data_IF_736843187757
#
_entry.id   IF_736843187757
#
_cell.length_a   1.000
_cell.length_b   1.000
_cell.length_c   1.000
_cell.angle_alpha   90.00
_cell.angle_beta   90.00
_cell.angle_gamma   90.00
#
_symmetry.space_group_name_H-M   'P 1'
#
loop_
_entity.id
_entity.type
_entity.pdbx_description
1 polymer ?
#
# COMPACT_ATOMS: atom_id res chain seq x y z
N UNK A 1 44.79 -23.23 -22.60
CA UNK A 1 44.21 -21.84 -22.07
C UNK A 1 42.78 -21.22 -21.98
N UNK A 2 42.22 -21.81 -23.46
CA UNK A 2 40.74 -21.16 -23.72
C UNK A 2 39.73 -22.13 -23.08
N UNK A 3 39.74 -23.47 -22.45
CA UNK A 3 38.86 -23.80 -22.04
C UNK A 3 38.83 -23.26 -20.46
N UNK A 4 39.61 -22.68 -19.74
CA UNK A 4 39.69 -22.57 -18.34
C UNK A 4 38.49 -21.44 -18.17
N UNK A 5 38.80 -20.25 -19.11
CA UNK A 5 38.41 -19.16 -18.90
C UNK A 5 36.59 -19.14 -19.51
N UNK A 6 36.44 -19.86 -20.51
CA UNK A 6 34.70 -20.87 -20.63
C UNK A 6 34.22 -21.26 -19.46
N UNK A 7 35.12 -22.24 -18.34
CA UNK A 7 33.97 -22.23 -16.82
C UNK A 7 34.23 -21.35 -16.05
N UNK A 8 34.99 -20.55 -16.10
CA UNK A 8 34.84 -19.25 -14.96
C UNK A 8 33.64 -18.40 -15.56
N UNK A 9 33.77 -17.80 -16.97
CA UNK A 9 32.34 -17.02 -17.32
C UNK A 9 31.37 -18.40 -16.91
N UNK A 10 31.26 -19.51 -17.27
CA UNK A 10 29.86 -20.13 -16.62
C UNK A 10 29.60 -19.87 -15.37
N UNK A 11 30.83 -19.93 -14.81
CA UNK A 11 30.30 -20.13 -13.13
C UNK A 11 29.72 -18.66 -12.75
N UNK A 12 30.04 -17.98 -13.36
CA UNK A 12 29.76 -16.84 -12.90
C UNK A 12 28.19 -16.13 -13.19
N UNK A 13 28.00 -16.78 -14.59
CA UNK A 13 26.78 -16.58 -15.27
C UNK A 13 25.66 -17.68 -14.19
N UNK A 14 26.11 -18.82 -14.15
CA UNK A 14 25.09 -19.31 -13.04
C UNK A 14 25.17 -19.05 -11.70
N UNK A 15 25.95 -18.24 -10.96
CA UNK A 15 25.79 -17.72 -9.70
C UNK A 15 25.06 -16.47 -10.55
N UNK A 16 25.13 -15.45 -10.83
CA UNK A 16 24.20 -14.32 -11.57
C UNK A 16 22.51 -14.65 -11.83
N UNK A 17 22.48 -15.82 -12.62
CA UNK A 17 20.85 -16.32 -12.79
C UNK A 17 20.29 -17.02 -11.51
N UNK A 18 21.48 -17.41 -10.73
CA UNK A 18 21.11 -18.31 -9.30
C UNK A 18 20.63 -16.70 -8.24
N UNK A 19 21.66 -15.99 -8.22
CA UNK A 19 20.77 -15.07 -6.97
C UNK A 19 19.93 -13.45 -8.08
N UNK A 20 19.81 -13.67 -9.06
CA UNK A 20 18.77 -13.28 -9.81
C UNK A 20 17.32 -14.17 -9.50
N UNK A 21 16.83 -15.29 -9.66
CA UNK A 21 15.90 -16.28 -9.32
C UNK A 21 15.73 -15.95 -7.86
N UNK A 22 17.05 -15.98 -6.90
CA UNK A 22 16.53 -15.93 -5.58
C UNK A 22 16.01 -14.32 -5.52
N UNK A 23 16.16 -13.80 -6.23
CA UNK A 23 15.55 -11.96 -5.78
C UNK A 23 14.15 -11.92 -6.23
N UNK A 24 13.73 -12.65 -7.33
CA UNK A 24 12.79 -12.53 -7.77
C UNK A 24 11.94 -13.42 -7.09
N UNK A 25 12.02 -14.56 -6.57
CA UNK A 25 11.09 -15.52 -5.64
C UNK A 25 10.88 -14.65 -4.18
N UNK A 26 12.29 -13.99 -3.11
CA UNK A 26 12.03 -13.44 -2.33
C UNK A 26 11.24 -12.36 -2.56
N UNK A 27 11.63 -11.08 -3.35
CA UNK A 27 10.95 -9.70 -3.11
C UNK A 27 9.55 -9.94 -2.58
N UNK A 28 8.29 -10.53 -3.35
CA UNK A 28 6.87 -10.61 -3.04
C UNK A 28 6.91 -10.98 -1.90
N UNK A 29 7.72 -11.44 -1.17
CA UNK A 29 7.48 -12.18 0.47
C UNK A 29 8.46 -10.88 1.06
N UNK A 30 8.70 -9.66 1.16
CA UNK A 30 9.29 -9.03 1.42
C UNK A 30 8.48 -7.93 2.56
N UNK A 31 6.98 -7.53 1.62
CA UNK A 31 6.23 -6.40 2.29
C UNK A 31 5.85 -7.65 3.56
N UNK A 32 5.56 -8.96 3.63
CA UNK A 32 5.62 -9.96 5.00
C UNK A 32 5.76 -9.42 6.00
N UNK A 33 7.87 -9.60 5.55
CA UNK A 33 8.45 -9.45 6.58
C UNK A 33 8.62 -8.19 7.40
N UNK A 34 8.55 -6.74 6.39
CA UNK A 34 8.61 -6.03 7.06
C UNK A 34 7.12 -5.15 7.79
N UNK A 35 6.01 -5.68 7.64
CA UNK A 35 4.86 -5.80 7.99
C UNK A 35 5.03 -6.19 9.50
N UNK A 36 5.40 -7.41 9.47
CA UNK A 36 5.55 -8.39 10.86
C UNK A 36 6.29 -7.92 11.86
N UNK A 37 7.30 -6.86 11.65
CA UNK A 37 8.47 -6.37 12.24
C UNK A 37 7.80 -4.69 12.80
N UNK A 38 7.05 -3.90 12.44
CA UNK A 38 6.63 -2.73 11.88
C UNK A 38 5.47 -2.84 12.06
N UNK A 39 4.94 -3.48 13.03
CA UNK A 39 3.21 -3.93 12.91
C UNK A 39 3.07 -3.49 14.38
N UNK A 40 3.86 -3.20 15.59
CA UNK A 40 4.07 -3.06 16.66
C UNK A 40 4.42 -1.39 16.75
N UNK A 41 4.50 -0.59 15.28
CA UNK A 41 4.19 0.96 15.56
C UNK A 41 3.05 1.18 14.53
N UNK A 42 2.21 0.56 13.71
CA UNK A 42 1.40 0.24 13.10
C UNK A 42 -0.29 1.10 13.36
N UNK A 43 -0.12 1.04 14.87
CA UNK A 43 -1.50 1.80 15.38
C UNK A 43 -1.18 2.78 16.03
N UNK A 44 -0.24 3.89 15.06
CA UNK A 44 0.29 5.19 15.42
C UNK A 44 -0.53 6.06 14.52
N UNK A 45 -1.30 6.71 14.82
CA UNK A 45 -2.16 7.76 13.58
C UNK A 45 -0.85 8.90 14.10
N UNK A 46 -0.74 9.44 12.52
CA UNK A 46 0.72 10.64 12.36
C UNK A 46 -0.73 12.00 12.28
N UNK A 47 -1.72 11.61 12.00
CA UNK A 47 -2.73 12.82 11.64
C UNK A 47 -3.76 13.23 12.69
N UNK A 48 -4.11 14.49 12.35
CA UNK A 48 -5.68 13.87 13.38
C UNK A 48 -7.04 13.39 12.83
N UNK A 49 -7.39 12.35 14.12
CA UNK A 49 -8.38 11.33 13.66
C UNK A 49 -9.09 11.09 14.68
N UNK A 50 -10.45 11.12 14.31
CA UNK A 50 -11.23 10.65 15.77
C UNK A 50 -11.09 9.23 16.11
N UNK A 51 -10.48 8.70 15.40
CA UNK A 51 -10.32 7.15 15.54
C UNK A 51 -9.09 7.09 16.38
N UNK A 52 -8.00 7.59 17.00
CA UNK A 52 -6.67 8.32 17.95
C UNK A 52 -7.44 8.02 19.55
N UNK A 53 -6.51 7.31 20.05
CA UNK A 53 -6.91 7.08 21.84
C UNK A 53 -6.47 8.52 22.50
N UNK A 54 -7.70 8.59 23.68
CA UNK A 54 -7.48 9.76 24.15
C UNK A 54 -6.04 9.99 24.61
N UNK A 55 -5.45 11.69 24.28
CA UNK A 55 -4.64 12.07 24.77
C UNK A 55 -3.35 12.10 23.61
N UNK A 56 -3.63 11.31 22.37
CA UNK A 56 -3.32 11.74 21.41
C UNK A 56 -2.98 12.90 20.48
N UNK A 57 -1.78 13.23 20.65
CA UNK A 57 -1.37 14.72 19.72
C UNK A 57 -0.52 14.09 18.63
N UNK A 58 -1.42 14.69 17.67
CA UNK A 58 -1.08 14.32 16.32
C UNK A 58 0.28 15.17 15.75
N UNK A 59 1.14 14.34 15.06
CA UNK A 59 2.64 14.83 14.78
C UNK A 59 2.74 15.98 13.37
N UNK A 60 1.80 15.53 12.67
CA UNK A 60 1.01 16.59 11.86
C UNK A 60 -0.03 17.05 11.79
N UNK A 61 -0.33 18.52 11.17
CA UNK A 61 -1.60 18.93 10.44
C UNK A 61 -2.26 17.95 9.51
N UNK A 62 -3.73 18.37 9.36
CA UNK A 62 -4.45 17.37 8.26
C UNK A 62 -3.54 17.38 7.01
N UNK A 63 -3.87 16.51 6.93
CA UNK A 63 -3.15 16.51 4.86
C UNK A 63 -3.72 17.46 4.39
N UNK A 64 -2.76 18.28 3.58
CA UNK A 64 -3.50 18.65 2.50
C UNK A 64 -3.89 18.68 0.91
N UNK A 65 -3.27 17.10 0.83
CA UNK A 65 -4.01 15.98 -0.54
C UNK A 65 -4.99 15.20 0.18
N UNK A 66 -5.70 14.84 -0.92
CA UNK A 66 -6.37 13.59 -0.24
C UNK A 66 -5.44 12.52 -0.15
N UNK A 67 -6.25 11.71 1.07
CA UNK A 67 -4.99 10.35 1.29
C UNK A 67 -5.92 9.60 2.18
N UNK A 68 -5.43 8.25 1.89
CA UNK A 68 -6.32 7.22 2.36
C UNK A 68 -5.41 6.69 3.74
N UNK A 69 -5.28 6.58 4.61
CA UNK A 69 -4.76 6.32 6.00
C UNK A 69 -5.64 4.59 6.31
N UNK A 70 -4.74 3.49 6.42
CA UNK A 70 -5.33 2.59 6.60
C UNK A 70 -4.24 1.89 7.48
N UNK A 71 -4.04 2.27 9.39
CA UNK A 71 -2.97 2.22 9.97
C UNK A 71 -2.66 0.86 10.36
N UNK A 72 -3.38 -0.74 10.17
CA UNK A 72 -3.67 -1.39 10.60
C UNK A 72 -2.71 -2.50 9.78
N UNK A 73 -2.84 -2.11 8.46
CA UNK A 73 -2.26 -2.57 7.29
C UNK A 73 -1.58 -1.73 6.74
N UNK A 74 -0.87 -0.97 7.42
CA UNK A 74 0.32 -0.15 6.83
C UNK A 74 0.34 0.67 5.60
N UNK A 75 -1.00 0.68 5.46
CA UNK A 75 -1.54 1.98 4.04
C UNK A 75 -1.80 3.50 4.65
N UNK A 76 -0.73 4.26 4.11
CA UNK A 76 -0.75 5.97 4.33
C UNK A 76 -0.58 6.73 2.74
N UNK A 77 -1.26 6.89 2.21
CA UNK A 77 -1.18 7.54 0.85
C UNK A 77 -1.70 8.28 0.08
N UNK A 78 -1.18 8.99 -0.74
CA UNK A 78 -2.14 10.27 -1.64
C UNK A 78 -3.15 9.30 -2.73
N UNK A 79 -3.83 9.71 -2.82
CA UNK A 79 -5.18 9.67 -3.50
C UNK A 79 -5.12 10.67 -4.77
N UNK A 80 -4.70 9.58 -5.78
CA UNK A 80 -4.28 10.40 -7.20
C UNK A 80 -5.76 10.19 -7.76
N UNK A 81 -6.24 12.00 -8.48
CA UNK A 81 -6.97 11.56 -9.72
C UNK A 81 -6.54 11.60 -10.91
N UNK A 82 -7.45 11.61 -11.74
CA UNK A 82 -7.21 11.50 -13.34
C UNK A 82 -7.32 10.23 -13.77
N UNK A 83 -6.77 9.81 -15.05
CA UNK A 83 -7.24 8.90 -15.96
C UNK A 83 -6.30 7.48 -15.21
N UNK A 84 -6.82 6.26 -16.32
CA UNK A 84 -5.74 5.42 -15.50
C UNK A 84 -4.74 4.93 -14.98
N UNK A 85 -3.20 6.17 -15.81
CA UNK A 85 -2.23 6.37 -15.95
C UNK A 85 -1.89 6.73 -14.04
N UNK A 86 -2.97 7.22 -13.47
CA UNK A 86 -2.91 7.64 -11.87
C UNK A 86 -2.57 6.61 -11.07
N UNK A 87 -3.19 4.98 -11.24
CA UNK A 87 -2.89 4.02 -11.11
C UNK A 87 -1.30 3.70 -10.43
N UNK A 88 -0.43 4.21 -11.44
CA UNK A 88 1.26 4.16 -10.97
C UNK A 88 1.72 4.86 -10.38
N UNK A 89 1.11 5.64 -9.98
CA UNK A 89 0.93 6.91 -8.84
C UNK A 89 0.86 6.18 -7.45
N UNK A 90 -0.06 5.09 -7.03
CA UNK A 90 -0.39 4.57 -6.46
C UNK A 90 -1.83 4.84 -5.53
N UNK A 91 -2.13 5.12 -5.15
CA UNK A 91 -3.93 5.13 -4.86
C UNK A 91 -4.42 5.97 -6.03
N UNK A 92 -5.53 5.09 -6.13
CA UNK A 92 -6.09 5.62 -7.79
C UNK A 92 -8.14 6.23 -7.22
N UNK A 93 -7.93 7.45 -7.03
CA UNK A 93 -9.86 7.44 -7.08
C UNK A 93 -10.39 6.71 -8.37
N UNK A 94 -11.10 6.29 -8.47
CA UNK A 94 -11.49 5.35 -9.58
C UNK A 94 -12.40 6.64 -10.73
N UNK A 95 -12.12 6.96 -11.44
CA UNK A 95 -13.56 8.05 -12.29
C UNK A 95 -14.95 7.16 -12.73
N UNK A 96 -15.67 8.24 -12.17
CA UNK A 96 -16.99 8.37 -12.25
C UNK A 96 -17.82 7.26 -11.35
N UNK A 97 -17.09 7.32 -9.90
CA UNK A 97 -17.31 6.95 -8.35
C UNK A 97 -17.19 7.95 -7.76
N UNK A 98 -17.95 8.18 -6.75
CA UNK A 98 -18.40 9.01 -5.81
C UNK A 98 -17.47 9.48 -5.02
N UNK A 99 -17.39 10.65 -4.45
CA UNK A 99 -16.20 11.18 -3.71
C UNK A 99 -16.72 11.35 -2.24
N UNK A 100 -16.19 11.44 -0.68
CA UNK A 100 -16.16 11.36 0.67
C UNK A 100 -17.26 12.71 0.46
N UNK A 101 -17.22 13.77 -0.02
CA UNK A 101 -18.11 15.19 0.56
C UNK A 101 -19.22 14.87 -0.43
N UNK A 102 -19.47 14.34 -1.55
CA UNK A 102 -20.93 14.37 -2.14
C UNK A 102 -21.85 12.87 -1.43
N UNK A 103 -20.75 12.13 -1.13
CA UNK A 103 -21.97 10.73 -0.54
C UNK A 103 -21.91 9.68 -1.84
N UNK A 104 -22.25 8.33 -0.89
CA UNK A 104 -21.98 7.26 -2.01
C UNK A 104 -21.08 6.66 -2.10
N UNK A 105 -20.61 5.68 -3.04
CA UNK A 105 -19.61 4.75 -3.61
C UNK A 105 -18.33 5.25 -3.98
N UNK A 106 -17.72 5.64 -2.60
CA UNK A 106 -15.79 6.26 -3.47
C UNK A 106 -15.05 4.94 -3.69
N UNK A 107 -14.37 4.64 -4.69
CA UNK A 107 -13.80 3.57 -5.15
C UNK A 107 -11.98 3.80 -5.33
N UNK A 108 -11.55 3.21 -4.36
CA UNK A 108 -9.99 3.47 -4.50
C UNK A 108 -9.18 1.97 -5.32
N UNK A 109 -8.60 2.53 -5.65
CA UNK A 109 -8.12 1.39 -6.72
C UNK A 109 -6.14 0.79 -6.09
N UNK A 110 -5.45 0.26 -6.26
CA UNK A 110 -3.91 0.20 -6.05
C UNK A 110 -3.33 -1.25 -6.22
N UNK A 111 -2.16 -1.20 -6.85
CA UNK A 111 -1.80 -2.36 -6.82
C UNK A 111 -1.26 -2.80 -5.58
N UNK A 112 -1.70 -4.56 -6.09
CA UNK A 112 -1.29 -5.35 -4.42
C UNK A 112 0.34 -5.45 -4.39
N UNK A 113 0.43 -5.53 -5.21
CA UNK A 113 2.60 -5.74 -5.38
C UNK A 113 3.32 -4.96 -6.45
N UNK A 114 4.12 -4.56 -6.17
CA UNK A 114 5.02 -3.95 -7.21
C UNK A 114 6.85 -4.55 -6.64
N UNK A 115 7.56 -4.34 -7.97
CA UNK A 115 8.91 -5.18 -7.86
C UNK A 115 9.91 -3.90 -7.70
N UNK A 116 9.09 -2.61 -7.00
CA UNK A 116 9.81 -1.56 -6.72
C UNK A 116 9.74 -1.51 -5.30
N UNK A 117 10.14 -0.38 -4.48
CA UNK A 117 9.94 0.32 -3.78
C UNK A 117 8.96 1.43 -4.03
N UNK A 118 8.28 1.26 -4.75
CA UNK A 118 7.03 2.17 -5.87
C UNK A 118 6.39 3.06 -4.66
N UNK A 119 4.74 3.32 -5.22
CA UNK A 119 4.29 4.05 -4.44
C UNK A 119 3.31 3.15 -3.46
N UNK A 120 2.36 3.37 -2.65
CA UNK A 120 2.08 2.86 -1.72
C UNK A 120 0.64 1.78 -2.62
N UNK A 121 0.91 0.32 -2.00
CA UNK A 121 -0.01 -0.67 -2.57
C UNK A 121 -1.19 -1.47 -1.47
N UNK A 122 -1.67 -2.19 -2.05
CA UNK A 122 -2.69 -2.86 -0.96
C UNK A 122 -2.69 -3.93 -0.42
N UNK A 123 -1.00 -3.97 -0.92
CA UNK A 123 -0.62 -5.97 -0.61
C UNK A 123 -1.18 -6.25 0.67
N UNK A 124 -1.21 -5.83 1.99
CA UNK A 124 -2.05 -6.50 2.89
C UNK A 124 -3.48 -6.29 3.29
N UNK A 125 -4.14 -5.68 2.08
CA UNK A 125 -5.97 -5.66 2.20
C UNK A 125 -6.43 -6.97 2.29
N UNK A 126 -6.00 -7.69 2.12
CA UNK A 126 -6.25 -8.81 2.59
C UNK A 126 -6.59 -9.54 4.04
N UNK A 127 -5.64 -8.45 4.94
CA UNK A 127 -6.05 -8.49 6.65
C UNK A 127 -6.45 -7.66 7.10
N UNK A 128 -7.41 -7.18 6.12
CA UNK A 128 -8.55 -6.49 6.85
C UNK A 128 -9.67 -7.08 7.36
N UNK A 129 -10.12 -6.89 8.26
CA UNK A 129 -11.48 -7.55 8.95
C UNK A 129 -12.77 -6.61 9.12
N UNK A 130 -13.94 -7.61 8.94
CA UNK A 130 -15.41 -6.49 9.15
C UNK A 130 -15.19 -6.07 10.56
N UNK A 131 -15.17 -4.72 10.58
CA UNK A 131 -15.53 -3.81 12.04
C UNK A 131 -14.02 -3.06 12.08
N UNK A 132 -13.21 -3.48 11.06
CA UNK A 132 -12.17 -2.38 11.30
C UNK A 132 -12.24 -1.15 10.47
N UNK A 133 -12.08 -0.07 11.10
CA UNK A 133 -12.00 1.10 10.73
C UNK A 133 -10.79 2.13 10.21
N UNK A 134 -10.72 3.01 9.22
CA UNK A 134 -9.81 4.04 8.57
C UNK A 134 -10.71 5.19 8.45
N UNK A 135 -9.44 5.96 7.92
CA UNK A 135 -9.48 7.61 7.08
C UNK A 135 -9.65 7.88 6.22
N UNK A 136 -10.40 8.51 5.26
CA UNK A 136 -10.11 8.93 4.48
C UNK A 136 -9.97 10.82 4.69
N UNK A 137 -9.02 11.42 4.11
CA UNK A 137 -9.01 12.85 4.22
C UNK A 137 -8.94 13.33 3.08
N UNK A 138 -10.20 14.18 2.90
CA UNK A 138 -10.71 14.77 1.44
C UNK A 138 -10.92 16.06 1.21
N UNK A 139 -10.15 17.38 0.61
CA UNK A 139 -10.69 18.98 0.81
C UNK A 139 -10.53 19.11 2.03
N UNK A 140 -9.07 18.91 3.10
CA UNK A 140 -9.05 19.29 4.19
C UNK A 140 -10.21 18.56 5.34
N UNK A 141 -10.83 17.37 4.86
CA UNK A 141 -12.10 16.90 5.97
C UNK A 141 -11.53 15.34 6.52
N UNK A 142 -11.67 14.94 7.13
CA UNK A 142 -11.78 13.77 8.03
C UNK A 142 -12.81 13.27 7.81
N UNK A 143 -13.23 11.58 6.73
CA UNK A 143 -14.56 10.68 6.50
C UNK A 143 -13.40 9.67 7.17
N UNK A 144 -14.04 9.05 8.39
CA UNK A 144 -13.83 8.20 8.93
C UNK A 144 -15.11 7.14 8.56
N UNK A 145 -14.25 5.62 8.07
CA UNK A 145 -15.30 4.42 7.56
C UNK A 145 -14.72 3.26 8.22
N UNK A 146 -15.83 2.74 8.22
CA UNK A 146 -15.70 0.87 9.00
C UNK A 146 -15.86 -0.02 7.90
N UNK A 147 -15.26 -1.07 8.11
CA UNK A 147 -15.42 -2.20 6.96
C UNK A 147 -16.66 -2.69 7.82
N UNK A 148 -17.53 -2.87 6.39
CA UNK A 148 -18.92 -3.96 6.85
C UNK A 148 -19.27 -5.20 6.23
N UNK A 149 -18.28 -5.67 5.28
CA UNK A 149 -18.67 -6.40 4.47
C UNK A 149 -17.13 -6.71 3.21
N UNK A 150 -16.32 -7.55 3.28
CA UNK A 150 -15.73 -8.27 2.36
C UNK A 150 -15.45 -9.47 1.18
N UNK A 151 -15.74 -9.43 0.13
CA UNK A 151 -16.06 -10.76 -0.91
C UNK A 151 -14.69 -10.46 -1.85
N UNK A 152 -14.75 -11.16 -2.99
CA UNK A 152 -14.61 -11.22 -4.11
C UNK A 152 -15.70 -11.05 -5.27
N UNK A 153 -14.50 -10.91 -6.46
CA UNK A 153 -16.19 -10.99 -7.34
C UNK A 153 -15.15 -10.93 -8.53
N UNK A 154 -15.84 -11.71 -9.25
CA UNK A 154 -15.63 -12.00 -10.86
C UNK A 154 -15.01 -10.77 -11.95
N UNK A 155 -14.37 -10.57 -12.63
CA UNK A 155 -13.99 -9.30 -13.27
C UNK A 155 -14.88 -8.60 -14.03
#
# INVERSE_FOLDING_TARGET
>A
MYLKGLKYTNLILSFIVFFLGMYITLMPVIPEIKFSVTKAKADEYVYPTKLAPIGFIPEKGLPKENRLVIPQIGVDGEINEGDREALDLGLWHRPGTSNPVIGGNTVIVAHRFLYSSGPITFYHLDKMKIGDEFSIYWEGEEYVYKVFDIFEVNP
#
